data_IF_313628238611
#
_entry.id   IF_313628238611
#
_cell.length_a   1.000
_cell.length_b   1.000
_cell.length_c   1.000
_cell.angle_alpha   90.00
_cell.angle_beta   90.00
_cell.angle_gamma   90.00
#
_symmetry.space_group_name_H-M   'P 1'
#
loop_
_entity.id
_entity.type
_entity.pdbx_description
1 polymer ?
#
# COMPACT_ATOMS: atom_id res chain seq x y z
N UNK A 1 -30.98 15.79 37.19
CA UNK A 1 -30.41 15.95 36.05
C UNK A 1 -28.66 15.04 36.57
N UNK A 2 -28.47 14.79 37.31
CA UNK A 2 -27.35 13.64 37.19
C UNK A 2 -27.00 12.67 36.26
N UNK A 3 -28.08 11.92 35.72
CA UNK A 3 -28.22 10.84 34.39
C UNK A 3 -27.55 10.63 33.31
N UNK A 4 -27.95 12.37 32.71
CA UNK A 4 -27.80 13.21 31.29
C UNK A 4 -26.14 12.84 31.04
N UNK A 5 -25.40 13.89 31.91
CA UNK A 5 -24.11 13.47 32.17
C UNK A 5 -23.18 12.47 31.91
N UNK A 6 -23.95 11.45 32.36
CA UNK A 6 -22.54 10.20 32.27
C UNK A 6 -22.70 9.80 31.46
N UNK A 7 -23.13 9.80 30.20
CA UNK A 7 -24.18 9.14 28.99
C UNK A 7 -23.12 9.84 27.86
N UNK A 8 -22.65 11.46 28.03
CA UNK A 8 -22.16 11.98 26.74
C UNK A 8 -20.93 11.81 27.20
N UNK A 9 -20.08 11.43 28.60
CA UNK A 9 -18.89 10.93 28.85
C UNK A 9 -18.46 9.72 27.76
N UNK A 10 -19.10 8.60 28.17
CA UNK A 10 -18.94 7.45 27.01
C UNK A 10 -18.77 7.26 25.75
N UNK A 11 -19.53 8.57 25.21
CA UNK A 11 -19.66 8.61 23.96
C UNK A 11 -18.45 9.29 23.08
N UNK A 12 -17.58 9.82 24.03
CA UNK A 12 -16.76 10.63 23.47
C UNK A 12 -15.54 9.59 23.50
N UNK A 13 -15.22 8.46 24.12
CA UNK A 13 -14.40 7.11 24.45
C UNK A 13 -14.42 6.23 23.41
N UNK A 14 -15.34 6.49 22.52
CA UNK A 14 -15.93 5.03 21.57
C UNK A 14 -14.91 5.92 19.74
N UNK A 15 -14.73 7.68 20.00
CA UNK A 15 -14.24 8.15 19.22
C UNK A 15 -12.62 8.24 18.90
N UNK A 16 -12.20 7.60 20.02
CA UNK A 16 -10.63 7.78 19.93
C UNK A 16 -10.25 6.20 19.77
N UNK A 17 -11.34 5.42 19.35
CA UNK A 17 -10.25 4.09 19.19
C UNK A 17 -10.35 4.30 17.61
N UNK A 18 -9.13 4.19 17.29
CA UNK A 18 -8.58 3.38 15.90
C UNK A 18 -8.17 4.45 14.98
N UNK A 19 -6.57 5.54 15.22
CA UNK A 19 -6.09 5.75 14.26
C UNK A 19 -4.82 4.85 14.50
N UNK A 20 -4.91 3.73 13.99
CA UNK A 20 -3.34 2.71 14.09
C UNK A 20 -2.76 3.33 12.75
N UNK A 21 -1.49 3.80 13.11
CA UNK A 21 -1.34 4.37 11.60
C UNK A 21 -0.70 3.09 10.97
N UNK A 22 -1.03 2.15 10.18
CA UNK A 22 -0.48 0.95 9.80
C UNK A 22 0.80 1.39 9.00
N UNK A 23 1.45 0.78 9.34
CA UNK A 23 2.91 0.83 8.87
C UNK A 23 2.99 -0.30 8.29
N UNK A 24 3.85 0.18 7.05
CA UNK A 24 3.92 -1.31 5.70
C UNK A 24 5.70 -1.31 6.17
N UNK A 25 5.95 -2.60 6.18
CA UNK A 25 7.30 -2.75 6.16
C UNK A 25 8.19 -2.47 5.06
N UNK A 26 9.77 -1.63 5.58
CA UNK A 26 10.41 -1.39 4.34
C UNK A 26 10.99 -2.72 3.54
N UNK A 27 11.07 -2.77 2.65
CA UNK A 27 11.88 -3.75 1.65
C UNK A 27 11.32 -4.03 0.23
N UNK A 28 11.92 -5.29 -0.12
CA UNK A 28 11.16 -5.78 -1.62
C UNK A 28 10.31 -6.70 -1.57
N UNK A 29 9.37 -6.19 -1.94
CA UNK A 29 8.03 -7.07 -2.14
C UNK A 29 8.11 -7.64 -4.09
N UNK A 30 7.66 -8.67 -3.74
CA UNK A 30 7.99 -9.86 -5.19
C UNK A 30 6.81 -10.32 -5.54
N UNK A 31 6.84 -10.25 -6.90
CA UNK A 31 4.98 -11.08 -7.45
C UNK A 31 5.20 -11.78 -7.26
N UNK A 32 4.73 -12.50 -7.02
CA UNK A 32 4.18 -14.13 -7.10
C UNK A 32 3.82 -15.11 -8.20
N UNK A 33 4.00 -16.34 -8.37
CA UNK A 33 3.47 -16.79 -9.77
C UNK A 33 4.09 -16.64 -10.66
N UNK A 34 5.59 -15.73 -10.53
CA UNK A 34 6.23 -15.28 -12.18
C UNK A 34 7.61 -16.56 -12.00
N UNK A 35 7.75 -16.55 -13.13
CA UNK A 35 8.77 -17.59 -13.86
C UNK A 35 10.31 -16.48 -13.26
N UNK A 36 10.37 -16.03 -13.01
CA UNK A 36 11.77 -14.72 -12.61
C UNK A 36 10.73 -13.70 -11.40
N UNK A 37 11.75 -13.99 -10.66
CA UNK A 37 11.55 -12.55 -9.38
C UNK A 37 11.82 -11.37 -10.09
N UNK A 38 12.40 -11.25 -10.74
CA UNK A 38 12.47 -9.76 -11.73
C UNK A 38 11.48 -9.29 -12.63
N UNK A 39 10.20 -10.30 -12.39
CA UNK A 39 9.00 -9.97 -13.47
C UNK A 39 8.34 -8.35 -12.87
N UNK A 40 8.09 -8.27 -11.85
CA UNK A 40 8.03 -7.50 -11.38
C UNK A 40 8.19 -7.56 -9.66
N UNK A 41 8.40 -5.70 -9.30
CA UNK A 41 8.71 -5.73 -7.35
C UNK A 41 8.20 -4.68 -6.92
N UNK A 42 8.14 -4.48 -6.07
CA UNK A 42 8.07 -3.21 -5.28
C UNK A 42 9.30 -3.08 -4.31
N UNK A 43 9.75 -1.97 -4.41
CA UNK A 43 10.81 -1.17 -2.89
C UNK A 43 10.01 -0.35 -2.03
N UNK A 44 9.46 -0.73 -1.22
CA UNK A 44 9.49 0.48 0.23
C UNK A 44 10.85 0.76 0.83
N UNK A 45 11.06 1.99 0.50
CA UNK A 45 12.68 2.33 1.15
C UNK A 45 12.25 3.51 2.24
N UNK A 46 12.93 3.73 3.53
CA UNK A 46 13.12 4.33 4.74
C UNK A 46 12.31 6.26 3.76
N UNK A 47 11.58 6.82 4.70
CA UNK A 47 11.47 7.91 4.64
C UNK A 47 10.26 8.14 3.15
N UNK A 48 9.60 7.01 3.14
CA UNK A 48 7.63 6.96 2.60
C UNK A 48 8.68 7.18 1.14
N UNK A 49 9.28 6.60 0.55
CA UNK A 49 9.95 6.38 -0.62
C UNK A 49 9.50 5.26 -1.43
N UNK A 50 9.33 4.94 -2.99
CA UNK A 50 8.95 3.89 -3.25
C UNK A 50 10.11 3.94 -4.82
N UNK A 51 10.71 2.49 -5.32
CA UNK A 51 10.42 2.61 -7.03
C UNK A 51 9.99 0.94 -7.17
N UNK A 52 9.46 1.43 -8.27
CA UNK A 52 8.40 -0.28 -8.72
C UNK A 52 8.64 -0.11 -10.59
N UNK A 53 8.61 -1.63 -10.20
CA UNK A 53 8.96 -2.39 -11.63
C UNK A 53 8.05 -3.22 -11.91
N UNK A 54 7.09 -2.77 -12.91
CA UNK A 54 5.25 -3.41 -13.26
C UNK A 54 6.22 -4.80 -14.37
N UNK A 55 6.86 -4.76 -14.76
CA UNK A 55 7.22 -5.93 -15.80
C UNK A 55 8.62 -6.01 -16.40
N UNK A 56 9.17 -6.98 -16.65
CA UNK A 56 10.62 -7.16 -16.77
C UNK A 56 10.85 -6.48 -18.52
N UNK A 57 9.93 -6.29 -19.04
CA UNK A 57 10.30 -5.90 -20.68
C UNK A 57 9.19 -4.53 -20.40
N UNK A 58 9.51 -4.18 -19.71
CA UNK A 58 9.19 -2.12 -19.54
C UNK A 58 10.38 -1.65 -18.91
N UNK A 59 11.48 -0.06 -19.44
CA UNK A 59 12.05 0.29 -19.20
C UNK A 59 11.84 1.31 -17.95
N UNK A 60 10.49 1.62 -17.92
CA UNK A 60 10.24 2.74 -17.11
C UNK A 60 9.38 2.25 -15.57
N UNK A 61 9.79 2.72 -14.73
CA UNK A 61 10.49 2.52 -13.51
C UNK A 61 10.02 3.58 -12.20
N UNK A 62 8.42 3.92 -12.39
CA UNK A 62 7.61 4.43 -11.35
C UNK A 62 8.40 4.75 -9.86
N UNK A 63 8.90 5.89 -9.30
CA UNK A 63 9.30 6.31 -7.94
C UNK A 63 8.97 7.37 -8.00
N UNK A 64 8.78 7.69 -5.72
CA UNK A 64 8.51 8.69 -5.64
C UNK A 64 7.76 8.41 -3.84
N UNK A 65 6.99 9.63 -3.56
CA UNK A 65 6.70 9.15 -2.53
C UNK A 65 5.07 8.11 -2.55
N UNK A 66 5.29 7.42 -1.63
CA UNK A 66 3.99 6.71 -1.10
C UNK A 66 3.41 6.88 0.43
N UNK A 67 1.71 6.51 0.36
CA UNK A 67 1.15 7.17 1.57
C UNK A 67 0.58 5.98 1.76
N UNK A 68 0.03 5.61 3.05
CA UNK A 68 -0.84 4.36 3.72
C UNK A 68 -1.96 4.97 4.62
N UNK A 69 -3.17 4.64 4.00
CA UNK A 69 -4.35 5.07 4.51
C UNK A 69 -5.26 3.94 4.40
N UNK A 70 -6.17 3.51 5.16
CA UNK A 70 -6.97 2.74 5.52
C UNK A 70 -6.79 1.24 4.83
N UNK A 71 -5.32 0.70 5.07
CA UNK A 71 -4.89 -0.52 4.98
C UNK A 71 -4.22 -0.43 3.40
N UNK A 72 -4.22 0.43 2.67
CA UNK A 72 -3.91 1.17 1.31
C UNK A 72 -2.74 1.26 1.68
N UNK A 73 -1.45 0.89 0.33
CA UNK A 73 -0.25 1.53 0.26
C UNK A 73 -0.86 2.07 -1.45
N UNK A 74 -0.53 3.55 -1.30
CA UNK A 74 -1.09 4.06 -2.52
C UNK A 74 0.52 4.99 -3.07
N UNK A 75 0.91 4.42 -4.14
CA UNK A 75 2.22 4.86 -5.01
C UNK A 75 1.83 5.95 -5.94
N UNK A 76 2.10 7.07 -5.54
CA UNK A 76 2.09 8.14 -6.36
C UNK A 76 2.91 8.21 -7.58
N UNK A 77 2.88 8.58 -8.85
CA UNK A 77 3.41 8.76 -9.98
C UNK A 77 3.37 10.11 -10.36
N UNK A 78 3.21 10.72 -9.69
CA UNK A 78 2.83 12.41 -10.22
C UNK A 78 1.43 12.45 -11.38
N UNK A 79 1.47 13.81 -11.39
CA UNK A 79 -0.25 14.47 -12.40
C UNK A 79 -1.30 13.40 -11.88
N UNK A 80 -1.21 13.72 -10.15
CA UNK A 80 -2.50 12.50 -9.67
C UNK A 80 -2.46 11.23 -10.41
N UNK A 81 -1.81 11.09 -10.81
CA UNK A 81 -1.50 9.39 -11.17
C UNK A 81 -1.25 8.23 -10.01
N UNK A 82 -1.46 7.32 -10.13
CA UNK A 82 -1.54 6.59 -8.98
C UNK A 82 -1.89 4.99 -9.24
N UNK A 83 -0.69 3.81 -8.30
CA UNK A 83 -1.42 2.62 -8.12
C UNK A 83 -1.74 2.62 -6.60
N UNK A 84 -2.92 1.67 -6.41
CA UNK A 84 -3.20 1.04 -5.19
C UNK A 84 -3.39 -0.48 -4.81
N UNK A 85 -2.56 -0.52 -3.80
CA UNK A 85 -2.27 -2.28 -3.24
C UNK A 85 -3.33 -2.25 -2.10
N UNK A 86 -4.15 -3.02 -1.84
CA UNK A 86 -4.48 -3.67 -0.49
C UNK A 86 -2.94 -3.63 0.27
N UNK A 87 -2.79 -3.69 1.79
CA UNK A 87 -1.86 -4.72 2.48
C UNK A 87 -2.35 -5.60 3.53
N UNK A 88 -2.02 -6.29 3.23
CA UNK A 88 -1.89 -7.86 4.08
C UNK A 88 -1.55 -8.52 4.75
N UNK A 89 -0.90 -8.22 6.01
CA UNK A 89 0.23 -8.37 6.42
C UNK A 89 1.92 -8.32 5.82
N UNK A 90 2.30 -9.15 5.67
CA UNK A 90 3.80 -9.13 4.62
C UNK A 90 3.38 -9.35 3.39
N UNK A 91 2.20 -8.99 2.44
CA UNK A 91 1.78 -9.23 1.14
C UNK A 91 0.85 -7.52 0.75
N UNK A 92 1.28 -7.34 -0.15
CA UNK A 92 0.76 -6.17 -1.19
C UNK A 92 -0.28 -6.87 -2.08
N UNK A 93 -1.86 -6.72 -2.16
CA UNK A 93 -2.68 -7.67 -3.27
C UNK A 93 -3.06 -6.38 -4.15
N UNK A 94 -2.41 -5.95 -5.18
CA UNK A 94 -2.57 -5.11 -6.58
C UNK A 94 -4.21 -5.07 -6.51
N UNK A 95 -4.84 -3.60 -6.49
CA UNK A 95 -6.26 -3.34 -6.46
C UNK A 95 -6.47 -2.79 -7.75
N UNK A 96 -5.64 -2.02 -8.10
CA UNK A 96 -6.15 -0.61 -9.48
C UNK A 96 -4.78 0.51 -9.39
N UNK A 97 -4.97 1.14 -11.13
CA UNK A 97 -4.05 1.68 -11.28
C UNK A 97 -4.80 3.05 -11.99
N UNK A 98 -4.59 4.43 -12.29
CA UNK A 98 -5.13 5.42 -13.06
C UNK A 98 -4.59 5.68 -14.13
N UNK A 99 -3.45 4.72 -14.23
CA UNK A 99 -2.75 4.85 -15.52
C UNK A 99 -2.92 3.95 -16.71
N UNK A 100 -2.70 4.46 -17.84
CA UNK A 100 -2.95 3.32 -18.82
C UNK A 100 -1.87 2.45 -19.02
N UNK A 101 -2.51 1.11 -20.12
CA UNK A 101 -1.58 0.03 -19.97
C UNK A 101 -1.74 -1.10 -19.22
N UNK A 102 -1.91 -1.04 -18.28
CA UNK A 102 -2.89 -2.51 -17.30
C UNK A 102 -2.04 -3.51 -17.60
N UNK A 103 -0.53 -3.63 -16.75
CA UNK A 103 0.31 -3.97 -16.80
C UNK A 103 -0.13 -5.51 -15.83
N UNK A 104 -0.59 -4.94 -15.08
CA UNK A 104 -0.70 -5.99 -13.61
C UNK A 104 -1.95 -6.20 -13.71
N UNK A 105 -2.53 -7.64 -13.18
CA UNK A 105 -3.84 -7.85 -12.67
C UNK A 105 -4.57 -7.80 -11.27
N UNK A 106 -5.80 -7.29 -11.42
CA UNK A 106 -6.35 -7.01 -10.13
C UNK A 106 -6.59 -8.41 -9.48
N UNK A 107 -5.81 -8.11 -8.27
CA UNK A 107 -5.72 -9.84 -7.24
C UNK A 107 -3.98 -10.49 -7.32
N UNK A 108 -3.14 -9.50 -8.30
CA UNK A 108 -1.79 -10.15 -7.99
C UNK A 108 -1.25 -9.69 -6.58
N UNK A 109 -0.70 -10.88 -6.21
CA UNK A 109 -0.05 -10.43 -4.95
C UNK A 109 1.74 -10.52 -4.94
N UNK A 110 1.81 -9.49 -4.07
CA UNK A 110 3.69 -9.53 -4.16
C UNK A 110 3.68 -9.99 -2.51
N UNK A 111 4.70 -10.28 -2.08
CA UNK A 111 5.19 -10.85 -0.67
C UNK A 111 6.43 -10.45 -0.75
N UNK A 112 6.79 -9.70 0.57
CA UNK A 112 7.73 -9.19 1.17
C UNK A 112 8.81 -10.86 1.07
N UNK A 113 10.09 -9.93 0.53
CA UNK A 113 11.20 -10.93 0.57
C UNK A 113 12.02 -10.13 1.40
N UNK A 114 12.78 -11.15 2.54
CA UNK A 114 13.43 -10.46 3.50
C UNK A 114 14.78 -11.07 3.31
N UNK A 115 15.66 -10.36 2.32
CA UNK A 115 17.15 -10.41 2.77
C UNK A 115 17.88 -10.43 3.99
#
# INVERSE_FOLDING_TARGET
>A
MKRITMTILVLIFIFLSGCSSQSIKAGRYVMENTETEDWSWIDIKKGNTYEFNRANNVSYRPSGKYTVENNKLILNIGDNSYYTFLIDGDSLIYESTTTSGHFIKKGTVYTLKNK
#
